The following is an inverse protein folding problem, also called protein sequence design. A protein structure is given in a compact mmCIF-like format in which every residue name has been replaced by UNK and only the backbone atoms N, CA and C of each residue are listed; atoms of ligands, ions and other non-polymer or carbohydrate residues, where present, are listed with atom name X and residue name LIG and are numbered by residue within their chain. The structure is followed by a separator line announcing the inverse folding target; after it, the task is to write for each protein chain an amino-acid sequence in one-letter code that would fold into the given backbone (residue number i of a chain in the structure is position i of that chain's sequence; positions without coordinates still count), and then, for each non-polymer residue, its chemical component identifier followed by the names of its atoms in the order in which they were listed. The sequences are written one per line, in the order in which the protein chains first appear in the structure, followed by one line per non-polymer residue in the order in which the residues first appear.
data_IF_736818736353
#
_entry.id   IF_736818736353
#
_cell.length_a   1.000
_cell.length_b   1.000
_cell.length_c   1.000
_cell.angle_alpha   90.00
_cell.angle_beta   90.00
_cell.angle_gamma   90.00
#
_symmetry.space_group_name_H-M   'P 1'
#
loop_
_entity.id
_entity.type
_entity.pdbx_description
1 polymer ?
#
# COMPACT_ATOMS: atom_id res chain seq x y z
N UNK A 1 -41.19 -25.24 41.51
CA UNK A 1 -40.61 -23.91 41.98
C UNK A 1 -39.05 -23.23 41.24
N UNK A 2 -39.00 -22.19 40.19
CA UNK A 2 -38.24 -21.66 39.35
C UNK A 2 -37.12 -20.91 40.08
N UNK A 3 -35.86 -21.11 39.04
CA UNK A 3 -35.00 -19.73 38.79
C UNK A 3 -33.62 -20.51 38.25
N UNK A 4 -33.52 -20.45 37.00
CA UNK A 4 -31.70 -20.04 35.91
C UNK A 4 -31.66 -18.82 36.55
N UNK A 5 -30.43 -18.50 37.03
CA UNK A 5 -29.71 -17.13 36.31
C UNK A 5 -28.42 -17.65 35.59
N UNK A 6 -28.21 -17.61 33.94
CA UNK A 6 -27.83 -16.11 33.58
C UNK A 6 -26.37 -16.03 33.02
N UNK A 7 -26.14 -16.22 31.83
CA UNK A 7 -25.33 -16.14 31.04
C UNK A 7 -24.37 -15.02 31.49
N UNK A 8 -23.03 -14.87 31.50
CA UNK A 8 -21.89 -13.57 31.01
C UNK A 8 -21.32 -14.29 30.00
N UNK A 9 -21.59 -14.03 28.80
CA UNK A 9 -20.97 -13.51 27.51
C UNK A 9 -19.84 -12.86 27.61
N UNK A 10 -18.53 -12.65 28.15
CA UNK A 10 -17.52 -11.69 27.86
C UNK A 10 -16.92 -11.84 26.63
N UNK A 11 -17.70 -11.46 25.66
CA UNK A 11 -17.37 -11.07 24.11
C UNK A 11 -16.13 -9.75 24.13
N UNK A 12 -15.20 -10.10 24.33
CA UNK A 12 -13.81 -9.27 24.03
C UNK A 12 -13.49 -9.28 22.44
N UNK A 13 -14.60 -8.87 21.66
CA UNK A 13 -14.35 -8.47 20.18
C UNK A 13 -13.58 -7.78 20.33
N UNK A 14 -12.43 -7.44 20.73
CA UNK A 14 -11.67 -6.32 19.86
C UNK A 14 -11.47 -5.99 18.29
N UNK A 15 -13.01 -5.54 18.16
CA UNK A 15 -12.61 -4.77 17.06
C UNK A 15 -11.68 -3.90 16.51
N UNK A 16 -10.83 -4.33 16.38
CA UNK A 16 -9.37 -3.47 15.74
C UNK A 16 -10.22 -3.26 14.23
N UNK A 17 -10.34 -2.15 14.49
CA UNK A 17 -10.57 -0.94 13.34
C UNK A 17 -9.10 -1.13 12.87
N UNK A 18 -8.61 -1.72 12.04
CA UNK A 18 -6.90 -1.54 11.69
C UNK A 18 -7.35 -0.53 10.84
N UNK A 19 -7.19 0.25 10.94
CA UNK A 19 -6.90 1.65 10.03
C UNK A 19 -6.94 1.00 8.83
N UNK A 20 -7.78 0.88 8.03
CA UNK A 20 -7.68 0.54 6.45
C UNK A 20 -6.53 1.22 5.36
N UNK A 21 -5.63 0.59 5.25
CA UNK A 21 -4.83 1.28 4.57
C UNK A 21 -5.61 1.19 3.45
N UNK A 22 -5.57 2.74 2.98
CA UNK A 22 -6.62 3.50 1.69
C UNK A 22 -5.99 2.47 0.58
N UNK A 23 -4.23 2.70 0.23
CA UNK A 23 -3.91 1.46 -0.59
C UNK A 23 -3.79 0.24 -0.14
N UNK A 24 -4.46 -0.45 -0.44
CA UNK A 24 -4.12 -1.52 -0.18
C UNK A 24 -2.94 -2.37 -1.27
N UNK A 25 -2.15 -2.36 -0.76
CA UNK A 25 -0.30 -2.28 -1.59
C UNK A 25 -0.25 -3.82 -1.63
N UNK A 26 -0.93 -4.71 -2.44
CA UNK A 26 -0.38 -6.17 -2.81
C UNK A 26 0.90 -5.56 -3.29
N UNK A 27 1.70 -5.84 -2.87
CA UNK A 27 3.29 -5.92 -3.52
C UNK A 27 3.23 -7.12 -4.25
N UNK A 28 3.85 -7.16 -5.20
CA UNK A 28 4.01 -8.84 -6.02
C UNK A 28 5.81 -8.46 -5.05
N UNK A 29 5.79 -10.50 -4.17
CA UNK A 29 6.64 -10.25 -3.48
C UNK A 29 7.86 -10.93 -4.59
N UNK A 30 8.97 -10.28 -4.29
CA UNK A 30 10.33 -10.49 -4.97
C UNK A 30 11.42 -10.31 -4.24
N UNK A 31 11.79 -11.38 -4.20
CA UNK A 31 13.79 -12.17 -3.73
C UNK A 31 13.44 -12.58 -2.14
N UNK A 32 14.23 -13.07 -1.87
CA UNK A 32 14.91 -13.46 -0.35
C UNK A 32 14.60 -12.18 1.16
N UNK A 33 14.06 -11.32 0.72
CA UNK A 33 14.50 -10.07 1.30
C UNK A 33 12.74 -9.87 2.12
N UNK A 34 12.17 -9.75 1.20
CA UNK A 34 10.40 -9.77 1.46
C UNK A 34 10.08 -9.11 2.90
N UNK A 35 9.93 -10.26 3.40
CA UNK A 35 9.72 -9.91 5.13
C UNK A 35 10.72 -9.11 5.73
N UNK A 36 11.53 -8.89 5.93
CA UNK A 36 12.50 -7.76 6.17
C UNK A 36 11.90 -6.51 5.76
N UNK A 37 11.48 -6.45 4.80
CA UNK A 37 12.01 -5.35 3.86
C UNK A 37 10.13 -5.03 4.19
N UNK A 38 9.12 -5.67 4.31
CA UNK A 38 8.07 -5.43 5.02
C UNK A 38 8.02 -4.67 6.40
N UNK A 39 8.34 -5.68 7.18
CA UNK A 39 8.93 -4.84 8.75
C UNK A 39 9.46 -3.39 8.67
N UNK A 40 10.27 -3.25 7.87
CA UNK A 40 11.02 -2.15 7.99
C UNK A 40 10.21 -1.15 7.42
N UNK A 41 9.56 -1.05 5.95
CA UNK A 41 8.47 -0.49 5.65
C UNK A 41 7.48 -0.20 6.67
N UNK A 42 6.59 -1.12 7.61
CA UNK A 42 5.63 -0.89 8.42
C UNK A 42 5.84 -0.05 9.60
N UNK A 43 7.42 -0.30 10.15
CA UNK A 43 7.80 0.52 11.06
C UNK A 43 8.21 2.21 10.50
N UNK A 44 8.68 2.02 9.87
CA UNK A 44 8.52 3.58 8.66
C UNK A 44 7.55 4.52 8.76
N UNK A 45 6.41 3.45 7.88
CA UNK A 45 4.75 4.04 7.82
C UNK A 45 3.55 3.61 9.44
N UNK A 46 4.16 4.23 10.26
CA UNK A 46 3.27 3.92 11.50
C UNK A 46 1.81 3.84 11.56
N UNK A 47 0.88 3.69 11.99
CA UNK A 47 -0.61 3.85 11.92
C UNK A 47 -1.03 5.24 12.25
N UNK A 48 -1.77 5.87 11.83
CA UNK A 48 -2.43 6.85 11.76
C UNK A 48 -0.95 8.55 11.32
N UNK A 49 -0.56 8.05 10.15
CA UNK A 49 0.18 8.92 9.64
C UNK A 49 -0.73 9.29 8.53
N UNK A 50 -0.61 10.87 7.73
CA UNK A 50 -1.56 10.57 6.85
C UNK A 50 -0.83 10.04 5.49
N UNK A 51 -1.73 9.33 4.01
CA UNK A 51 -1.10 8.95 2.90
C UNK A 51 -0.57 7.33 3.43
N UNK A 52 -0.53 6.69 4.58
CA UNK A 52 0.25 5.37 4.97
C UNK A 52 0.43 4.63 3.83
N UNK A 53 -0.53 4.60 3.62
CA UNK A 53 -0.53 3.34 2.56
C UNK A 53 -0.04 3.75 1.22
N UNK A 54 0.19 4.73 0.92
CA UNK A 54 1.08 5.19 -0.50
C UNK A 54 2.49 5.74 -0.18
N UNK A 55 2.67 5.92 1.05
CA UNK A 55 3.97 5.80 1.80
C UNK A 55 5.09 4.86 1.61
N UNK A 56 3.79 3.72 2.14
CA UNK A 56 3.86 2.10 2.63
C UNK A 56 4.65 1.49 0.89
N UNK A 57 3.70 1.84 0.40
CA UNK A 57 3.96 1.59 -1.44
C UNK A 57 5.58 2.43 -1.77
N UNK A 58 5.63 3.29 -1.38
CA UNK A 58 6.43 4.11 -1.86
C UNK A 58 8.09 3.14 -1.28
N UNK A 59 8.03 3.11 0.48
CA UNK A 59 8.96 2.19 0.99
C UNK A 59 9.28 0.72 0.11
N UNK A 60 8.63 -0.32 -0.55
CA UNK A 60 8.20 -1.29 -0.37
C UNK A 60 8.84 -1.08 -2.30
N UNK A 61 8.53 -0.12 -2.85
CA UNK A 61 9.28 0.09 -4.10
C UNK A 61 10.75 0.55 -4.15
N UNK A 62 10.95 1.17 -3.48
CA UNK A 62 12.25 1.26 -3.10
C UNK A 62 13.53 0.51 -2.86
N UNK A 63 12.47 -0.80 -1.86
CA UNK A 63 13.01 -1.97 -1.84
C UNK A 63 13.18 -2.70 -2.57
N UNK A 64 12.50 -2.71 -3.89
CA UNK A 64 12.41 -2.87 -5.13
C UNK A 64 11.82 -4.30 -5.53
N UNK A 65 10.75 -3.96 -4.81
CA UNK A 65 9.54 -4.56 -4.89
C UNK A 65 8.68 -4.11 -6.09
N UNK A 66 7.27 -4.46 -6.45
CA UNK A 66 6.63 -3.86 -7.09
C UNK A 66 5.28 -3.53 -6.52
N UNK A 67 4.21 -2.20 -6.16
CA UNK A 67 3.25 -1.94 -5.44
C UNK A 67 2.40 -1.51 -6.09
N UNK A 68 0.80 -2.27 -5.59
CA UNK A 68 -0.13 -1.67 -6.30
C UNK A 68 -0.49 -0.38 -5.88
N UNK A 69 -0.65 0.50 -6.31
CA UNK A 69 -1.89 1.79 -5.66
C UNK A 69 -3.24 2.07 -6.35
N UNK A 70 -3.58 1.81 -6.01
CA UNK A 70 -5.54 2.56 -6.20
C UNK A 70 -5.50 4.07 -6.12
N UNK A 71 -5.77 4.74 -7.38
CA UNK A 71 -6.03 6.05 -6.88
C UNK A 71 -7.55 6.49 -6.74
N UNK A 72 -7.94 7.57 -6.80
CA UNK A 72 -9.26 7.76 -6.46
C UNK A 72 -10.19 7.55 -7.84
N UNK A 73 -10.05 7.65 -8.86
CA UNK A 73 -11.01 7.05 -9.67
C UNK A 73 -11.57 5.45 -9.62
N UNK A 74 -10.41 4.58 -8.65
CA UNK A 74 -10.92 3.38 -8.24
C UNK A 74 -9.85 2.63 -9.56
N UNK A 75 -8.97 3.26 -10.13
CA UNK A 75 -8.17 2.50 -11.49
C UNK A 75 -6.63 1.79 -10.28
N UNK A 76 -6.12 1.06 -10.07
CA UNK A 76 -5.21 -0.51 -9.88
C UNK A 76 -4.15 0.16 -11.06
N UNK A 77 -2.70 0.97 -10.48
CA UNK A 77 -1.78 0.53 -10.97
C UNK A 77 -0.23 -0.16 -10.25
N UNK A 78 0.17 -0.94 -10.99
CA UNK A 78 1.85 -1.08 -10.30
C UNK A 78 2.94 -0.30 -10.54
N UNK A 79 3.48 0.02 -9.12
CA UNK A 79 4.38 1.11 -9.46
C UNK A 79 5.89 -0.02 -9.25
N UNK A 80 6.48 0.54 -10.17
CA UNK A 80 8.29 0.32 -10.10
C UNK A 80 8.97 1.49 -10.20
N UNK A 81 10.47 1.29 -9.30
CA UNK A 81 11.51 2.22 -9.64
C UNK A 81 11.88 1.86 -10.76
N UNK A 82 12.39 2.86 -11.60
CA UNK A 82 13.53 2.51 -12.77
C UNK A 82 14.72 2.82 -12.47
N UNK A 83 15.34 3.60 -11.29
CA UNK A 83 16.52 3.50 -10.66
C UNK A 83 16.58 3.51 -9.31
N UNK A 84 17.62 3.00 -8.37
CA UNK A 84 17.48 3.17 -7.28
C UNK A 84 17.06 4.78 -6.22
N UNK A 85 16.13 4.50 -5.49
CA UNK A 85 15.97 5.56 -4.81
C UNK A 85 16.06 5.19 -2.91
N UNK A 86 16.06 6.16 -2.20
CA UNK A 86 16.01 6.20 -0.62
C UNK A 86 14.80 6.01 -0.54
N UNK A 87 14.39 4.99 0.44
CA UNK A 87 13.29 4.77 1.16
C UNK A 87 12.09 5.90 1.72
N UNK A 88 12.76 7.24 2.33
CA UNK A 88 11.81 8.16 2.39
C UNK A 88 11.93 8.92 0.99
N UNK A 89 12.40 9.40 0.50
CA UNK A 89 12.27 10.07 -0.68
C UNK A 89 11.20 9.21 -1.69
N UNK A 90 11.02 7.78 -1.51
CA UNK A 90 9.89 7.21 -2.41
C UNK A 90 8.77 6.91 -1.43
N UNK A 91 8.76 7.35 -0.69
CA UNK A 91 7.92 7.53 0.40
C UNK A 91 6.79 8.76 0.35
N UNK A 92 7.83 10.01 0.39
CA UNK A 92 7.06 10.84 0.04
C UNK A 92 7.21 11.76 -1.66
N UNK A 93 7.46 10.69 -2.40
CA UNK A 93 7.38 10.86 -4.08
C UNK A 93 6.09 10.09 -4.66
N UNK A 94 5.90 9.21 -3.83
CA UNK A 94 4.58 8.39 -4.28
C UNK A 94 3.65 9.42 -3.68
N UNK A 95 3.82 8.97 -2.18
CA UNK A 95 2.34 10.11 -1.50
C UNK A 95 2.04 11.47 -1.87
N UNK A 96 2.85 12.14 -2.55
CA UNK A 96 2.82 13.59 -3.17
C UNK A 96 1.73 13.73 -4.84
N UNK A 97 2.89 12.13 -5.47
CA UNK A 97 2.08 12.48 -6.91
C UNK A 97 0.59 11.76 -6.59
N UNK A 98 0.34 10.68 -5.28
CA UNK A 98 -1.10 10.38 -4.98
C UNK A 98 -1.95 11.98 -5.00
N UNK A 99 -1.74 12.51 -4.06
CA UNK A 99 -2.93 14.09 -3.67
C UNK A 99 -2.96 14.69 -4.50
N UNK A 100 -2.65 14.37 -5.86
CA UNK A 100 -2.47 15.53 -7.13
C UNK A 100 -3.32 14.46 -8.31
N UNK A 101 -3.05 13.41 -8.01
CA UNK A 101 -3.47 12.75 -9.05
C UNK A 101 -4.42 12.11 -9.31
N UNK A 102 -5.46 12.41 -10.58
CA UNK A 102 -6.85 11.55 -10.52
C UNK A 102 -6.99 10.30 -11.27
N UNK A 103 -6.34 10.14 -11.80
CA UNK A 103 -6.04 9.25 -13.14
C UNK A 103 -4.46 8.51 -13.49
N UNK A 104 -4.22 6.98 -14.08
CA UNK A 104 -3.40 6.84 -15.04
C UNK A 104 -2.34 7.68 -15.40
N UNK A 105 -2.63 8.75 -15.68
CA UNK A 105 -1.87 9.86 -16.82
C UNK A 105 -1.30 10.71 -15.86
N UNK A 106 -1.86 11.31 -15.16
CA UNK A 106 -1.72 12.29 -14.23
C UNK A 106 -0.42 12.05 -13.25
N UNK A 107 -0.85 10.13 -12.25
CA UNK A 107 0.07 9.86 -11.89
C UNK A 107 1.01 9.72 -12.60
N UNK A 108 1.39 8.71 -13.55
CA UNK A 108 2.30 8.32 -14.65
C UNK A 108 3.68 9.78 -14.56
N UNK A 109 2.61 10.75 -14.97
CA UNK A 109 3.43 11.94 -15.21
C UNK A 109 4.14 12.51 -14.55
N UNK A 110 3.38 12.35 -12.93
CA UNK A 110 4.02 12.92 -11.93
C UNK A 110 5.63 11.68 -11.41
N UNK A 111 5.29 10.80 -11.21
CA UNK A 111 6.36 9.47 -11.20
C UNK A 111 7.29 9.18 -12.31
N UNK A 112 6.97 9.50 -13.61
CA UNK A 112 7.77 9.31 -14.72
C UNK A 112 9.27 10.21 -14.65
N UNK A 113 9.63 11.37 -14.25
CA UNK A 113 10.20 12.10 -14.13
C UNK A 113 11.07 12.22 -12.72
N UNK A 114 10.60 11.29 -12.23
CA UNK A 114 11.15 11.36 -10.27
C UNK A 114 11.91 9.93 -10.56
N UNK A 115 11.60 9.28 -11.83
CA UNK A 115 12.56 7.94 -12.12
C UNK A 115 11.76 6.72 -11.59
N UNK A 116 9.95 6.38 -11.73
CA UNK A 116 9.51 5.66 -11.32
C UNK A 116 8.67 4.90 -12.48
N UNK A 117 7.89 3.57 -12.52
CA UNK A 117 7.37 3.49 -14.18
C UNK A 117 6.17 2.71 -13.46
N UNK A 118 5.44 3.11 -14.10
CA UNK A 118 3.55 2.67 -14.03
C UNK A 118 3.34 1.12 -14.74
N UNK A 119 2.76 0.79 -14.16
CA UNK A 119 2.46 -0.87 -15.21
C UNK A 119 0.58 -0.92 -14.77
N UNK A 120 -0.18 -0.46 -15.87
CA UNK A 120 -1.69 -0.68 -15.32
C UNK A 120 -2.09 -2.38 -15.49
N UNK A 121 -2.57 -2.94 -14.68
CA UNK A 121 -3.09 -3.99 -14.30
C UNK A 121 -4.04 -4.77 -15.89
N UNK A 122 -3.66 -5.23 -16.40
CA UNK A 122 -4.30 -5.92 -17.55
C UNK A 122 -4.52 -7.40 -17.07
N UNK A 123 -5.59 -8.02 -17.37
CA UNK A 123 -6.32 -9.29 -16.90
C UNK A 123 -6.05 -9.60 -18.09
N UNK A 124 -6.15 -9.16 -18.99
CA UNK A 124 -5.80 -9.99 -20.61
C UNK A 124 -4.11 -10.81 -20.17
N UNK A 125 -3.51 -10.02 -19.74
CA UNK A 125 -1.96 -10.53 -19.89
C UNK A 125 -1.60 -11.90 -19.34
N UNK A 126 -2.20 -12.29 -18.14
CA UNK A 126 -2.22 -13.00 -17.49
C UNK A 126 -3.22 -14.71 -16.81
N UNK A 127 -3.97 -13.93 -18.06
CA UNK A 127 -4.70 -15.55 -18.52
C UNK A 127 -3.49 -16.61 -18.87
N UNK A 128 -3.01 -17.15 -18.45
CA UNK A 128 -2.25 -18.48 -18.24
C UNK A 128 -3.33 -19.65 -17.90
#
# INVERSE_FOLDING_TARGET
MTRLPVMVSLSLLVVGCTTQLSARVPTLAGGATYPQDLDTCENTTPPGIAQRGERFAGCMVAAGHAAWVEVATGEEFLVRQSRPHDRKVAEDDVAECYKISKNESTFGNCLGPRGYRIQRWDPRLHRR
#
